data_IF_040711691079
#
_entry.id   IF_040711691079
#
_cell.length_a   1.000
_cell.length_b   1.000
_cell.length_c   1.000
_cell.angle_alpha   90.00
_cell.angle_beta   90.00
_cell.angle_gamma   90.00
#
_symmetry.space_group_name_H-M   'P 1'
#
loop_
_entity.id
_entity.type
_entity.pdbx_description
1 polymer ?
#
# COMPACT_ATOMS: atom_id res chain seq x y z
N UNK A 1 19.59 31.99 -43.25
CA UNK A 1 20.65 32.69 -42.78
C UNK A 1 19.96 33.79 -42.51
N UNK A 2 18.88 34.56 -42.67
CA UNK A 2 18.46 35.86 -42.36
C UNK A 2 17.75 35.80 -40.82
N UNK A 3 16.78 34.83 -40.57
CA UNK A 3 16.00 34.25 -39.65
C UNK A 3 16.95 34.09 -38.54
N UNK A 4 18.51 33.53 -38.62
CA UNK A 4 19.18 33.25 -37.60
C UNK A 4 20.03 34.62 -37.08
N UNK A 5 20.10 35.71 -37.91
CA UNK A 5 20.73 36.80 -37.38
C UNK A 5 20.13 38.08 -36.67
N UNK A 6 18.81 37.49 -36.93
CA UNK A 6 17.26 38.48 -35.90
C UNK A 6 17.15 37.90 -35.20
N UNK A 7 17.24 36.67 -35.23
CA UNK A 7 17.33 35.56 -33.16
C UNK A 7 18.14 35.95 -32.69
N UNK A 8 19.42 36.11 -33.39
CA UNK A 8 20.84 36.27 -32.49
C UNK A 8 21.42 37.83 -31.83
N UNK A 9 20.33 38.75 -32.88
CA UNK A 9 20.70 40.21 -31.96
C UNK A 9 19.53 40.12 -31.10
N UNK A 10 18.16 40.24 -31.25
CA UNK A 10 17.28 39.70 -30.14
C UNK A 10 17.61 39.38 -29.19
N UNK A 11 18.20 38.07 -29.22
CA UNK A 11 18.90 37.32 -28.08
C UNK A 11 19.92 38.24 -27.22
N UNK A 12 20.71 38.98 -27.92
CA UNK A 12 22.29 40.00 -27.93
C UNK A 12 21.20 41.14 -26.76
N UNK A 13 20.45 41.46 -27.45
CA UNK A 13 19.91 42.91 -26.78
C UNK A 13 18.77 42.36 -25.53
N UNK A 14 18.48 41.18 -25.34
CA UNK A 14 17.62 41.09 -24.00
C UNK A 14 19.00 40.63 -22.90
N UNK A 15 20.11 39.84 -23.72
CA UNK A 15 21.05 39.88 -22.57
C UNK A 15 22.21 40.94 -21.93
N UNK A 16 21.99 42.37 -22.85
CA UNK A 16 22.42 43.33 -22.75
C UNK A 16 21.46 44.75 -21.86
N UNK A 17 20.07 44.18 -21.62
CA UNK A 17 19.48 45.02 -21.06
C UNK A 17 18.96 44.59 -19.95
N UNK A 18 19.00 43.46 -19.54
CA UNK A 18 18.33 42.84 -18.98
C UNK A 18 19.14 42.03 -18.18
N UNK A 19 20.10 41.57 -17.25
CA UNK A 19 21.32 40.61 -16.55
C UNK A 19 20.20 40.18 -15.67
N UNK A 20 19.37 40.62 -14.69
CA UNK A 20 18.76 40.47 -13.42
C UNK A 20 17.43 39.25 -14.29
N UNK A 21 16.74 39.49 -15.18
CA UNK A 21 15.49 38.53 -15.87
C UNK A 21 16.57 37.75 -16.59
N UNK A 22 17.62 37.33 -16.79
CA UNK A 22 18.29 36.76 -17.29
C UNK A 22 18.76 35.61 -16.63
N UNK A 23 19.00 35.79 -15.36
CA UNK A 23 19.49 35.26 -14.20
C UNK A 23 18.49 34.64 -13.54
N UNK A 24 17.23 35.08 -13.51
CA UNK A 24 15.83 34.33 -13.27
C UNK A 24 15.54 33.47 -14.23
N UNK A 25 15.32 33.52 -15.39
CA UNK A 25 15.27 32.45 -16.42
C UNK A 25 16.24 31.49 -16.51
N UNK A 26 17.36 31.70 -16.30
CA UNK A 26 18.77 30.61 -15.80
C UNK A 26 18.61 29.63 -14.31
N UNK A 27 18.19 30.49 -13.60
CA UNK A 27 17.85 29.58 -11.96
C UNK A 27 16.72 29.20 -12.22
N UNK A 28 15.46 28.97 -13.17
CA UNK A 28 14.31 28.81 -13.09
C UNK A 28 14.11 28.64 -15.21
N UNK A 29 14.45 27.61 -15.69
CA UNK A 29 14.43 27.41 -16.84
C UNK A 29 12.71 26.97 -17.35
N UNK A 30 12.19 26.33 -16.83
CA UNK A 30 11.06 25.95 -16.27
C UNK A 30 9.99 26.21 -15.32
N UNK A 31 8.89 26.84 -15.24
CA UNK A 31 7.92 27.54 -14.38
C UNK A 31 6.66 25.71 -14.21
N UNK A 32 7.34 25.48 -13.32
CA UNK A 32 6.40 23.87 -13.08
C UNK A 32 4.98 24.42 -12.39
N UNK A 33 4.21 24.50 -13.53
CA UNK A 33 2.89 25.18 -12.78
C UNK A 33 1.96 23.51 -12.81
N UNK A 34 1.98 23.06 -11.36
CA UNK A 34 1.08 22.40 -11.03
C UNK A 34 0.07 22.58 -10.45
N UNK A 35 -1.42 21.98 -11.30
CA UNK A 35 -2.27 21.87 -11.14
C UNK A 35 -2.81 20.90 -10.07
N UNK A 36 -3.21 21.08 -9.22
CA UNK A 36 -3.46 19.96 -7.74
C UNK A 36 -5.14 19.38 -8.02
N UNK A 37 -5.24 18.68 -9.07
CA UNK A 37 -6.30 18.03 -9.14
C UNK A 37 -7.02 17.83 -8.10
N UNK A 38 -6.46 16.77 -6.79
CA UNK A 38 -6.87 16.63 -5.80
C UNK A 38 -5.87 17.81 -4.80
N UNK A 39 -6.63 18.27 -3.67
CA UNK A 39 -5.84 18.88 -2.47
C UNK A 39 -5.63 17.78 -1.60
N UNK A 40 -4.34 17.34 -1.27
CA UNK A 40 -3.69 16.30 -0.69
C UNK A 40 -3.00 17.57 0.17
N UNK A 41 -3.30 17.37 1.74
CA UNK A 41 -2.59 18.77 2.33
C UNK A 41 -1.04 18.04 2.92
N UNK A 42 -1.11 16.63 3.14
CA UNK A 42 -0.09 16.01 3.54
C UNK A 42 0.25 14.84 3.20
N UNK A 43 1.28 14.12 2.57
CA UNK A 43 2.84 13.75 1.75
C UNK A 43 2.16 12.17 2.40
N UNK A 44 1.88 12.40 3.73
CA UNK A 44 1.48 11.02 4.54
C UNK A 44 -0.18 10.62 4.47
N UNK A 45 -0.43 11.18 4.20
CA UNK A 45 -2.23 11.25 3.77
C UNK A 45 -2.30 10.41 2.26
N UNK A 46 -1.44 10.67 1.09
CA UNK A 46 -1.27 10.48 0.20
C UNK A 46 -0.57 8.63 0.09
N UNK A 47 0.44 8.44 1.30
CA UNK A 47 0.93 7.12 1.26
C UNK A 47 0.24 6.32 1.82
N UNK A 48 -0.74 6.81 3.08
CA UNK A 48 -1.29 5.88 4.31
C UNK A 48 -2.12 4.84 3.57
N UNK A 49 -2.57 4.93 2.48
CA UNK A 49 -3.51 3.49 1.94
C UNK A 49 -1.94 2.60 1.79
N UNK A 50 -1.26 2.68 1.04
CA UNK A 50 -0.59 1.84 0.77
C UNK A 50 -0.11 1.13 1.94
N UNK A 51 0.56 2.18 3.17
CA UNK A 51 1.41 1.32 4.25
C UNK A 51 -0.15 0.48 5.05
N UNK A 52 -1.03 0.86 5.18
CA UNK A 52 -2.02 0.14 5.76
C UNK A 52 -2.53 -1.14 4.85
N UNK A 53 -2.32 -1.35 3.64
CA UNK A 53 -2.19 -2.57 2.83
C UNK A 53 -1.64 -3.05 3.29
N UNK A 54 0.08 -2.66 3.22
CA UNK A 54 1.27 -3.65 3.30
C UNK A 54 0.82 -3.81 4.83
N UNK A 55 0.32 -3.51 6.15
CA UNK A 55 0.59 -3.65 7.14
C UNK A 55 -0.72 -4.92 7.52
N UNK A 56 -2.04 -4.70 6.98
CA UNK A 56 -2.85 -5.91 6.97
C UNK A 56 -2.29 -7.18 6.12
N UNK A 57 -1.42 -6.96 5.17
CA UNK A 57 -0.87 -8.28 4.39
C UNK A 57 0.17 -8.36 5.37
N UNK A 58 1.23 -8.11 6.09
CA UNK A 58 1.87 -8.66 6.64
C UNK A 58 1.54 -9.42 8.17
N UNK A 59 0.55 -8.64 8.58
CA UNK A 59 -0.03 -9.28 9.80
C UNK A 59 -1.00 -10.53 9.30
N UNK A 60 -1.60 -10.55 8.27
CA UNK A 60 -2.25 -11.74 8.06
C UNK A 60 -1.35 -12.53 8.06
N UNK A 61 -0.28 -12.38 7.49
CA UNK A 61 1.31 -13.45 7.22
C UNK A 61 2.02 -13.79 8.53
N UNK A 62 2.05 -12.84 9.37
CA UNK A 62 2.56 -12.94 10.55
C UNK A 62 1.39 -14.19 11.73
N UNK A 63 -0.01 -13.92 11.49
CA UNK A 63 -0.98 -15.00 12.15
C UNK A 63 -0.65 -16.08 11.19
N UNK A 64 -0.44 -16.28 10.46
CA UNK A 64 -0.44 -17.79 9.59
C UNK A 64 0.83 -18.51 9.80
N UNK A 65 1.99 -17.86 10.20
CA UNK A 65 3.18 -18.39 11.26
C UNK A 65 2.71 -18.57 12.66
N UNK A 66 2.08 -17.69 13.29
CA UNK A 66 1.91 -17.88 14.51
C UNK A 66 0.81 -19.01 14.95
N UNK A 67 -0.22 -18.69 13.92
CA UNK A 67 -1.48 -19.91 14.67
C UNK A 67 -1.54 -21.10 13.31
N UNK A 68 -1.21 -22.24 14.26
CA UNK A 68 -0.95 -23.37 13.21
C UNK A 68 -1.62 -23.55 12.59
N UNK A 69 -2.16 -23.65 11.42
CA UNK A 69 -3.30 -23.55 10.61
C UNK A 69 -3.50 -25.12 9.73
N UNK A 70 -2.40 -26.35 10.31
CA UNK A 70 -2.91 -27.69 10.25
C UNK A 70 -3.15 -28.17 11.59
N UNK A 71 -3.94 -29.08 11.56
CA UNK A 71 -4.47 -29.96 12.57
C UNK A 71 -3.42 -31.40 12.60
N UNK A 72 -2.57 -31.83 14.08
CA UNK A 72 -1.73 -33.09 13.57
C UNK A 72 -3.34 -34.04 12.96
N UNK A 73 -2.74 -35.12 11.96
CA UNK A 73 -3.27 -35.96 11.59
C UNK A 73 -4.24 -36.76 12.97
N UNK A 74 -3.47 -36.93 13.88
CA UNK A 74 -3.77 -37.73 14.83
C UNK A 74 -4.91 -37.41 15.87
N UNK A 75 -5.09 -36.12 15.96
CA UNK A 75 -6.25 -35.00 16.49
C UNK A 75 -7.41 -35.13 15.55
N UNK A 76 -7.27 -35.14 14.08
CA UNK A 76 -8.05 -35.13 13.66
C UNK A 76 -8.83 -36.73 13.79
N UNK A 77 -8.56 -37.46 13.46
CA UNK A 77 -8.72 -38.82 13.50
C UNK A 77 -9.60 -38.94 14.53
N UNK A 78 -9.53 -38.71 16.15
CA UNK A 78 -10.08 -38.47 17.12
C UNK A 78 -11.01 -38.00 17.29
N UNK A 79 -11.39 -36.82 16.64
CA UNK A 79 -12.49 -35.99 17.03
C UNK A 79 -13.29 -36.25 15.97
N UNK A 80 -13.10 -37.23 14.53
CA UNK A 80 -13.73 -37.28 13.46
C UNK A 80 -14.39 -36.41 12.93
N UNK A 81 -13.71 -35.12 12.39
CA UNK A 81 -13.83 -33.71 11.88
C UNK A 81 -14.12 -34.24 10.21
N UNK A 82 -14.77 -33.89 9.71
CA UNK A 82 -13.96 -33.55 8.25
C UNK A 82 -13.45 -32.39 7.61
N UNK A 83 -12.98 -32.47 6.56
CA UNK A 83 -11.67 -31.94 5.75
C UNK A 83 -12.17 -30.33 6.05
N UNK A 84 -13.84 -30.21 5.80
CA UNK A 84 -14.04 -28.97 5.41
C UNK A 84 -14.42 -28.36 7.14
N UNK A 85 -14.89 -28.49 8.15
CA UNK A 85 -15.02 -28.62 9.11
C UNK A 85 -13.85 -28.21 10.05
N UNK A 86 -12.08 -28.72 9.44
CA UNK A 86 -10.90 -28.72 10.10
C UNK A 86 -10.42 -27.26 8.98
N UNK A 87 -10.78 -27.12 8.18
CA UNK A 87 -10.65 -25.76 7.26
C UNK A 87 -11.33 -24.62 7.88
N UNK A 88 -12.35 -24.62 8.08
CA UNK A 88 -13.59 -23.38 8.47
C UNK A 88 -13.09 -23.35 10.22
N UNK A 89 -13.08 -24.17 10.81
CA UNK A 89 -13.11 -24.22 12.56
C UNK A 89 -12.21 -23.47 12.89
N UNK A 90 -10.63 -23.51 12.17
CA UNK A 90 -9.53 -22.33 12.26
C UNK A 90 -9.52 -21.14 11.50
N UNK A 91 -10.27 -21.44 10.24
CA UNK A 91 -10.13 -20.17 9.70
C UNK A 91 -11.11 -19.07 9.88
N UNK A 92 -12.32 -19.39 10.88
CA UNK A 92 -12.63 -17.86 11.92
C UNK A 92 -12.05 -17.55 13.22
N UNK A 93 -11.09 -18.52 14.02
CA UNK A 93 -9.87 -17.66 14.15
C UNK A 93 -9.42 -16.96 14.05
N UNK A 94 -8.61 -17.35 12.88
CA UNK A 94 -7.70 -16.47 11.76
C UNK A 94 -8.43 -15.00 11.26
N UNK A 95 -9.65 -15.53 10.89
CA UNK A 95 -10.43 -14.15 10.29
C UNK A 95 -10.71 -13.39 11.71
N UNK A 96 -11.49 -13.61 12.62
CA UNK A 96 -11.22 -12.68 13.83
C UNK A 96 -9.80 -12.03 14.18
N UNK A 97 -9.06 -12.36 14.63
CA UNK A 97 -7.48 -11.99 14.29
C UNK A 97 -7.04 -10.93 13.49
N UNK A 98 -7.72 -11.17 12.22
CA UNK A 98 -7.32 -10.18 11.18
C UNK A 98 -8.21 -9.25 10.99
N UNK A 99 -9.93 -9.43 11.27
CA UNK A 99 -10.84 -8.22 11.89
C UNK A 99 -10.09 -7.45 12.84
N UNK A 100 -9.87 -7.73 13.82
CA UNK A 100 -9.19 -6.95 14.96
C UNK A 100 -8.20 -5.95 14.70
N UNK A 101 -6.60 -6.56 14.11
CA UNK A 101 -5.70 -6.10 13.65
C UNK A 101 -6.54 -4.73 12.44
N UNK A 102 -7.27 -5.25 11.23
CA UNK A 102 -7.93 -3.79 10.37
C UNK A 102 -8.43 -3.18 10.88
N UNK A 103 -9.27 -3.21 11.77
CA UNK A 103 -10.06 -2.27 13.45
C UNK A 103 -8.72 -1.80 13.84
N UNK A 104 -7.88 -2.10 14.31
CA UNK A 104 -7.01 -1.50 14.94
C UNK A 104 -5.96 -0.58 14.30
N UNK A 105 -5.28 -0.91 13.09
CA UNK A 105 -4.79 -0.38 12.28
C UNK A 105 -5.45 0.73 11.26
N UNK A 106 -7.01 0.64 11.32
CA UNK A 106 -7.56 1.52 10.15
C UNK A 106 -7.93 2.95 11.82
N UNK A 107 -8.29 2.34 13.11
CA UNK A 107 -8.67 3.28 13.78
C UNK A 107 -7.28 4.14 14.35
N UNK A 108 -6.11 3.48 14.13
CA UNK A 108 -5.03 4.27 14.46
C UNK A 108 -4.27 5.23 13.44
N UNK A 109 -5.15 4.63 12.24
CA UNK A 109 -4.90 5.67 11.12
C UNK A 109 -5.50 7.12 11.34
N UNK A 110 -6.57 6.49 11.45
CA UNK A 110 -7.27 7.81 11.49
C UNK A 110 -7.31 9.02 13.00
N UNK A 111 -6.98 8.05 13.67
CA UNK A 111 -6.89 8.92 15.58
C UNK A 111 -5.62 9.33 15.57
N UNK A 112 -4.34 8.78 15.16
CA UNK A 112 -2.88 9.05 15.65
C UNK A 112 -2.30 9.49 14.87
N UNK A 113 -2.58 9.03 13.33
CA UNK A 113 -2.05 9.79 12.11
C UNK A 113 -2.75 11.16 11.75
N UNK A 114 -4.13 11.09 12.20
CA UNK A 114 -5.00 12.32 11.81
C UNK A 114 -5.06 12.44 10.20
N UNK A 115 -5.24 11.39 9.85
CA UNK A 115 -5.27 10.84 7.67
C UNK A 115 -6.57 11.20 8.02
N UNK A 116 -6.36 12.42 6.56
CA UNK A 116 -7.68 13.17 6.30
C UNK A 116 -8.80 11.97 5.34
N UNK A 117 -9.92 11.94 5.43
CA UNK A 117 -10.73 11.16 5.28
C UNK A 117 -11.67 11.44 5.04
N UNK A 118 -12.73 11.41 3.69
CA UNK A 118 -14.18 12.12 3.36
C UNK A 118 -15.06 11.45 4.18
N UNK A 119 -15.23 9.95 4.38
CA UNK A 119 -16.03 9.22 5.35
C UNK A 119 -15.26 7.93 6.32
N UNK A 120 -14.98 8.39 7.41
CA UNK A 120 -14.03 7.18 7.95
C UNK A 120 -14.98 5.74 8.46
N UNK A 121 -16.09 5.39 8.14
CA UNK A 121 -16.87 3.98 8.00
C UNK A 121 -16.42 3.87 6.98
N UNK A 122 -16.35 4.55 5.82
CA UNK A 122 -16.39 3.48 4.27
C UNK A 122 -14.88 2.98 4.29
N UNK A 123 -14.07 3.70 5.01
CA UNK A 123 -13.00 3.37 5.00
C UNK A 123 -12.24 2.37 6.18
N UNK A 124 -12.82 2.30 7.17
CA UNK A 124 -12.87 1.13 8.33
C UNK A 124 -13.40 0.28 7.28
N UNK A 125 -14.61 0.06 6.45
CA UNK A 125 -14.96 -0.92 5.78
C UNK A 125 -14.02 -1.43 4.96
N UNK A 126 -13.86 -0.41 3.83
CA UNK A 126 -12.77 -1.21 2.90
C UNK A 126 -11.37 -1.90 4.01
N UNK A 127 -11.04 -1.15 5.05
CA UNK A 127 -9.71 -1.93 5.89
C UNK A 127 -10.15 -3.47 6.11
N UNK A 128 -11.88 -3.62 6.79
CA UNK A 128 -11.90 -5.00 6.96
C UNK A 128 -12.20 -5.93 5.85
N UNK A 129 -12.59 -5.51 4.78
CA UNK A 129 -12.53 -6.23 3.49
C UNK A 129 -11.48 -6.45 2.72
N UNK A 130 -10.52 -6.04 2.58
CA UNK A 130 -9.02 -5.83 2.59
C UNK A 130 -8.44 -6.64 3.45
N UNK A 131 -8.70 -6.73 4.77
CA UNK A 131 -7.86 -7.76 5.55
C UNK A 131 -9.03 -9.20 5.14
N UNK A 132 -10.11 -9.14 4.96
CA UNK A 132 -10.63 -10.42 5.14
C UNK A 132 -10.09 -11.27 3.75
N UNK A 133 -9.91 -9.98 2.45
CA UNK A 133 -9.14 -10.53 1.39
C UNK A 133 -7.59 -11.71 1.43
N UNK A 134 -6.74 -10.81 2.72
CA UNK A 134 -5.92 -11.33 2.72
C UNK A 134 -5.56 -12.29 3.27
N UNK A 135 -6.01 -12.52 4.48
CA UNK A 135 -6.67 -13.20 5.46
C UNK A 135 -7.23 -15.34 4.67
N UNK A 136 -7.83 -14.97 3.77
CA UNK A 136 -8.34 -15.84 3.13
C UNK A 136 -7.46 -16.43 2.20
N UNK A 137 -6.42 -15.62 1.31
CA UNK A 137 -5.70 -15.91 0.54
C UNK A 137 -4.00 -16.66 1.32
N UNK A 138 -4.04 -15.54 2.52
CA UNK A 138 -2.45 -16.75 3.01
C UNK A 138 -3.15 -17.74 4.01
N UNK A 139 -4.12 -17.65 4.48
CA UNK A 139 -4.86 -18.81 5.28
C UNK A 139 -4.85 -20.32 4.31
N UNK A 140 -5.42 -19.81 2.91
CA UNK A 140 -5.42 -20.92 2.03
C UNK A 140 -4.29 -21.87 1.16
N UNK A 141 -3.09 -21.06 1.54
CA UNK A 141 -1.57 -21.09 0.69
C UNK A 141 -0.87 -21.53 1.67
N UNK A 142 -1.08 -21.25 2.95
CA UNK A 142 -0.40 -22.01 3.74
C UNK A 142 -1.03 -23.40 4.64
N UNK A 143 -2.45 -23.19 4.44
CA UNK A 143 -3.37 -24.95 4.57
C UNK A 143 -3.21 -25.43 3.48
N UNK A 144 -3.18 -25.62 2.07
CA UNK A 144 -2.36 -26.05 1.04
C UNK A 144 -1.11 -26.62 0.88
N UNK A 145 -0.03 -25.55 0.93
CA UNK A 145 1.30 -25.58 0.60
C UNK A 145 2.06 -25.83 1.75
N UNK A 146 1.41 -25.75 3.28
CA UNK A 146 2.44 -25.56 4.78
C UNK A 146 3.17 -24.36 4.58
N UNK A 147 4.59 -24.86 4.67
CA UNK A 147 5.99 -23.75 4.77
C UNK A 147 6.07 -23.50 3.59
N UNK A 148 6.07 -24.29 2.15
CA UNK A 148 6.26 -23.43 1.32
C UNK A 148 4.87 -22.43 0.73
N UNK A 149 3.72 -22.69 1.35
CA UNK A 149 2.68 -21.98 1.12
C UNK A 149 2.98 -20.25 2.09
N UNK A 150 3.90 -20.16 3.06
CA UNK A 150 4.33 -19.13 3.89
C UNK A 150 5.27 -18.48 2.65
N UNK A 151 6.45 -19.32 2.17
CA UNK A 151 7.07 -18.55 0.96
C UNK A 151 6.78 -17.71 -0.03
N UNK A 152 5.81 -18.72 -0.08
CA UNK A 152 4.79 -18.09 -1.71
C UNK A 152 4.53 -17.03 -1.14
N UNK A 153 3.61 -16.95 -0.17
CA UNK A 153 2.56 -15.35 0.68
C UNK A 153 3.88 -14.27 0.75
N UNK A 154 5.57 -14.47 1.09
CA UNK A 154 6.36 -13.52 1.19
C UNK A 154 7.25 -13.28 -0.04
N UNK A 155 6.67 -13.92 -1.15
CA UNK A 155 7.15 -13.66 -2.76
C UNK A 155 5.94 -12.61 -3.35
N UNK A 156 4.73 -12.83 -3.10
CA UNK A 156 3.92 -11.94 -3.24
C UNK A 156 4.07 -10.60 -2.44
N UNK A 157 4.49 -10.60 -1.15
CA UNK A 157 4.37 -9.26 -0.51
C UNK A 157 5.74 -8.40 -0.99
N UNK A 158 6.91 -9.15 -1.36
CA UNK A 158 8.22 -8.75 -2.00
C UNK A 158 7.28 -7.89 -3.53
N UNK A 159 6.67 -8.56 -4.59
CA UNK A 159 6.19 -8.47 -5.91
C UNK A 159 5.37 -7.35 -5.51
N UNK A 160 4.73 -6.98 -4.80
CA UNK A 160 3.40 -6.19 -4.24
C UNK A 160 4.35 -5.03 -3.71
N UNK A 161 5.29 -4.81 -3.32
CA UNK A 161 6.22 -4.32 -2.83
C UNK A 161 6.83 -3.21 -4.04
N UNK A 162 7.60 -3.96 -4.48
CA UNK A 162 8.11 -3.90 -5.43
C UNK A 162 7.75 -3.35 -6.61
N UNK A 163 6.32 -3.79 -6.95
CA UNK A 163 5.18 -3.41 -8.34
C UNK A 163 4.50 -1.89 -8.18
N UNK A 164 4.21 -1.78 -6.84
CA UNK A 164 3.56 -0.63 -6.75
C UNK A 164 4.74 0.67 -6.78
N UNK A 165 5.61 0.99 -6.86
CA UNK A 165 6.90 1.76 -7.47
C UNK A 165 6.12 3.00 -7.59
N UNK A 166 5.53 3.65 -6.94
CA UNK A 166 5.02 4.85 -6.91
C UNK A 166 5.28 5.59 -5.90
N UNK A 167 6.07 5.51 -4.94
CA UNK A 167 6.69 6.23 -3.82
C UNK A 167 7.81 7.04 -3.96
N UNK A 168 8.13 7.20 -5.42
CA UNK A 168 9.75 8.10 -5.87
C UNK A 168 9.04 8.87 -6.75
#
# INVERSE_FOLDING_TARGET
SFSESEAFRQFSDVLENNPDGMADYLSSPVELKTEKVYEISTYGSAMAPYYIMLALFVGSLLTATMVKVQLRPARAAMLGVNATQRYFGRFILFFLIGQIQALVTGLGCLYYIGMQCVSPGRFLLACCVCSLNFCVMNYSLVYALDNIGMALSVVIMVLQVAGSGGTY
#
